data_IF_167343481952
#
_entry.id   IF_167343481952
#
_cell.length_a   1.000
_cell.length_b   1.000
_cell.length_c   1.000
_cell.angle_alpha   90.00
_cell.angle_beta   90.00
_cell.angle_gamma   90.00
#
_symmetry.space_group_name_H-M   'P 1'
#
loop_
_entity.id
_entity.type
_entity.pdbx_description
1 polymer ?
#
# COMPACT_ATOMS: atom_id res chain seq x y z
N UNK A 1 2.65 8.26 17.65
CA UNK A 1 2.71 7.19 16.81
C UNK A 1 4.28 6.87 15.63
N UNK A 2 4.20 5.73 15.37
CA UNK A 2 5.67 5.20 14.94
C UNK A 2 5.19 6.06 13.35
N UNK A 3 6.42 6.36 13.09
CA UNK A 3 7.06 6.05 11.14
C UNK A 3 7.36 5.74 10.87
N UNK A 4 7.11 4.95 10.06
CA UNK A 4 7.75 3.66 8.97
C UNK A 4 9.33 4.23 7.78
N UNK A 5 8.15 4.94 7.41
CA UNK A 5 9.30 5.28 6.00
C UNK A 5 8.56 7.02 5.58
N UNK A 6 9.24 7.92 4.98
CA UNK A 6 8.94 9.16 4.11
C UNK A 6 9.36 9.23 2.86
N UNK A 7 8.91 9.59 1.92
CA UNK A 7 9.91 9.96 1.24
C UNK A 7 9.06 11.59 0.44
N UNK A 8 9.28 11.48 -1.11
CA UNK A 8 8.99 12.60 -1.82
C UNK A 8 8.54 12.07 -3.65
N UNK A 9 7.35 12.83 -4.42
CA UNK A 9 6.95 12.91 -5.40
C UNK A 9 8.00 13.73 -6.39
N UNK A 10 7.69 13.56 -7.39
CA UNK A 10 8.48 15.13 -8.27
C UNK A 10 8.11 15.79 -8.38
N UNK A 11 6.68 16.04 -7.57
CA UNK A 11 5.93 16.98 -7.70
C UNK A 11 6.38 17.75 -6.17
N UNK A 12 7.36 17.17 -5.44
CA UNK A 12 7.38 17.85 -4.03
C UNK A 12 6.26 17.23 -2.77
N UNK A 13 5.54 16.23 -3.15
CA UNK A 13 4.44 16.50 -2.22
C UNK A 13 4.72 15.22 -1.07
N UNK A 14 4.84 15.05 -0.04
CA UNK A 14 5.13 14.27 1.16
C UNK A 14 4.71 13.20 1.07
N UNK A 15 5.01 11.81 1.52
CA UNK A 15 4.33 10.40 1.52
C UNK A 15 5.42 10.08 3.06
N UNK A 16 4.24 9.58 4.16
CA UNK A 16 4.28 9.54 5.34
C UNK A 16 3.74 7.58 5.79
N UNK A 17 4.52 6.59 5.58
CA UNK A 17 4.10 5.56 6.32
C UNK A 17 4.08 5.64 7.82
N UNK A 18 2.93 5.63 8.76
CA UNK A 18 2.36 5.61 9.82
C UNK A 18 1.51 4.65 10.29
N UNK A 19 2.19 4.13 11.66
CA UNK A 19 0.59 3.79 12.40
C UNK A 19 -0.64 4.12 11.83
N UNK A 20 -1.71 3.04 11.58
CA UNK A 20 -3.46 3.84 11.75
C UNK A 20 -3.82 3.80 12.71
N UNK A 21 -4.07 5.31 12.16
CA UNK A 21 -4.77 5.88 13.65
C UNK A 21 -5.98 4.46 14.30
N UNK A 22 -5.94 4.42 15.67
CA UNK A 22 -6.60 3.57 16.67
C UNK A 22 -8.37 3.93 15.66
N UNK A 23 -8.55 4.90 15.99
CA UNK A 23 -10.25 5.05 15.47
C UNK A 23 -10.61 4.49 14.42
N UNK A 24 -9.32 4.16 13.38
CA UNK A 24 -9.72 3.64 12.03
C UNK A 24 -9.68 2.15 12.18
N UNK A 25 -8.44 2.08 12.83
CA UNK A 25 -8.54 0.38 12.80
C UNK A 25 -9.88 -0.12 13.48
N UNK A 26 -10.62 -0.13 14.17
CA UNK A 26 -12.05 0.03 14.79
C UNK A 26 -12.81 -0.28 14.25
N UNK A 27 -13.24 0.38 12.90
CA UNK A 27 -13.77 0.56 11.91
C UNK A 27 -13.47 0.15 10.54
N UNK A 28 -12.34 -0.76 10.56
CA UNK A 28 -12.19 -0.85 9.25
C UNK A 28 -12.67 -2.68 8.99
N UNK A 29 -12.94 -2.23 7.84
CA UNK A 29 -13.80 -4.09 7.59
C UNK A 29 -12.69 -4.72 8.09
N UNK A 30 -11.50 -4.77 7.17
CA UNK A 30 -10.53 -5.78 7.19
C UNK A 30 -10.26 -5.68 8.30
N UNK A 31 -10.23 -6.58 9.39
CA UNK A 31 -9.72 -6.93 10.66
C UNK A 31 -8.15 -7.30 10.73
N UNK A 32 -7.00 -6.92 10.39
CA UNK A 32 -6.00 -7.33 10.85
C UNK A 32 -5.55 -8.77 10.60
N UNK A 33 -4.87 -8.84 9.06
CA UNK A 33 -3.56 -10.02 9.48
C UNK A 33 -2.11 -8.96 8.90
N UNK A 34 -1.74 -9.00 10.44
CA UNK A 34 -0.61 -8.00 10.41
C UNK A 34 -0.78 -6.58 11.10
N UNK A 35 0.24 -5.64 10.89
CA UNK A 35 0.30 -4.45 11.11
C UNK A 35 -0.42 -3.65 10.26
N UNK A 36 -1.34 -2.76 11.15
CA UNK A 36 -1.99 -1.65 10.46
C UNK A 36 -1.52 -0.49 9.99
N UNK A 37 -1.31 -0.11 9.16
CA UNK A 37 -0.51 1.10 8.66
C UNK A 37 -1.51 2.02 7.50
N UNK A 38 -1.13 3.22 8.16
CA UNK A 38 -1.51 4.42 6.56
C UNK A 38 -0.64 5.20 6.24
N UNK A 39 -0.91 5.16 4.36
CA UNK A 39 0.66 5.99 3.69
C UNK A 39 -0.29 7.17 3.88
N UNK A 40 0.19 8.40 4.21
CA UNK A 40 -0.54 9.77 4.11
C UNK A 40 0.41 10.43 3.15
N UNK A 41 -0.36 11.29 2.86
CA UNK A 41 0.17 12.22 1.44
C UNK A 41 -0.36 13.23 1.50
N UNK A 42 0.89 14.62 1.46
CA UNK A 42 0.87 16.16 1.83
C UNK A 42 1.06 16.52 0.69
N UNK A 43 0.82 17.59 0.60
CA UNK A 43 0.95 19.11 -0.47
C UNK A 43 1.72 20.10 0.33
N UNK A 44 2.90 20.16 0.54
CA UNK A 44 3.66 21.31 1.24
C UNK A 44 3.06 22.79 0.49
N UNK A 45 2.97 23.19 -0.63
CA UNK A 45 1.55 23.81 -1.39
C UNK A 45 0.67 24.23 -0.85
N UNK A 46 -0.44 23.44 -0.14
CA UNK A 46 -1.55 23.66 0.54
C UNK A 46 -1.63 23.71 2.10
N UNK A 47 -2.19 25.09 1.96
CA UNK A 47 -1.99 25.00 3.72
C UNK A 47 -3.86 24.49 4.22
N UNK A 48 -4.08 24.13 3.30
CA UNK A 48 -5.92 23.84 3.99
C UNK A 48 -5.66 22.62 4.75
N UNK A 49 -5.82 22.78 6.05
CA UNK A 49 -6.46 21.24 6.61
C UNK A 49 -7.26 20.42 6.27
N UNK A 50 -7.23 19.29 6.67
CA UNK A 50 -8.38 18.13 6.22
C UNK A 50 -8.05 16.74 6.71
N UNK A 51 -8.95 16.07 7.53
CA UNK A 51 -8.99 14.84 7.83
C UNK A 51 -9.51 13.63 6.84
N UNK A 52 -8.90 12.30 7.71
CA UNK A 52 -9.30 11.30 6.57
C UNK A 52 -10.90 10.70 7.92
N UNK A 53 -11.73 10.86 6.54
CA UNK A 53 -13.04 10.06 7.04
C UNK A 53 -12.83 8.84 7.45
N UNK A 54 -13.03 8.33 9.48
CA UNK A 54 -13.21 7.22 9.90
C UNK A 54 -13.53 6.11 9.43
N UNK A 55 -14.52 6.36 8.38
CA UNK A 55 -14.97 5.12 8.02
C UNK A 55 -14.59 4.52 6.58
N UNK A 56 -13.58 5.36 5.99
CA UNK A 56 -12.89 4.33 4.93
C UNK A 56 -13.18 5.55 3.61
N UNK A 57 -14.13 6.71 4.21
CA UNK A 57 -14.69 7.75 3.26
C UNK A 57 -13.31 8.63 2.66
N UNK A 58 -13.47 9.97 1.53
CA UNK A 58 -12.83 10.79 1.22
C UNK A 58 -11.82 11.48 2.00
N UNK A 59 -11.46 11.89 1.95
CA UNK A 59 -10.56 13.08 2.67
C UNK A 59 -11.37 14.59 2.54
N UNK A 60 -11.35 14.80 3.42
CA UNK A 60 -12.46 16.27 3.63
C UNK A 60 -11.69 17.38 4.24
N UNK A 61 -12.06 18.65 4.02
CA UNK A 61 -11.52 19.92 4.91
C UNK A 61 -12.45 19.97 6.26
N UNK A 62 -11.27 20.10 7.39
CA UNK A 62 -11.43 20.33 8.78
C UNK A 62 -10.64 21.24 9.12
N UNK A 63 -11.24 22.36 10.09
CA UNK A 63 -9.67 22.96 10.80
C UNK A 63 -9.25 22.68 11.68
N UNK A 64 -9.89 21.46 12.33
CA UNK A 64 -8.65 20.21 13.52
C UNK A 64 -7.92 19.56 12.61
N UNK A 65 -8.51 19.85 10.98
CA UNK A 65 -7.61 18.22 10.38
C UNK A 65 -5.76 18.57 10.15
N UNK A 66 -5.13 17.96 9.39
CA UNK A 66 -3.96 18.25 9.10
C UNK A 66 -3.74 19.09 7.94
N UNK A 67 -3.00 20.41 8.33
CA UNK A 67 -2.28 21.07 6.81
C UNK A 67 -1.94 20.37 5.58
N UNK A 68 -2.48 20.37 4.26
CA UNK A 68 -1.58 19.79 3.09
C UNK A 68 -2.32 18.64 3.14
N UNK A 69 -2.88 17.81 3.72
CA UNK A 69 -3.49 16.82 3.64
C UNK A 69 -3.85 15.98 2.47
N UNK A 70 -3.53 15.18 1.71
CA UNK A 70 -4.38 15.35 0.20
C UNK A 70 -4.63 13.97 -0.68
N UNK A 71 -4.30 12.77 0.66
CA UNK A 71 -4.64 11.43 0.33
C UNK A 71 -4.04 10.31 1.28
N UNK A 72 -4.34 9.70 1.12
CA UNK A 72 -4.34 8.59 2.14
C UNK A 72 -4.45 6.90 1.44
N UNK A 73 -3.66 6.11 2.00
CA UNK A 73 -4.06 4.63 2.03
C UNK A 73 -3.91 3.96 3.17
N UNK A 74 -5.13 3.11 3.59
CA UNK A 74 -5.10 2.28 4.75
C UNK A 74 -5.20 0.89 4.24
N UNK A 75 -3.64 -0.25 4.89
CA UNK A 75 -3.37 -1.49 4.41
C UNK A 75 -2.68 -1.65 5.64
N UNK A 76 -2.54 -3.11 5.88
CA UNK A 76 -1.93 -4.18 6.58
C UNK A 76 -0.72 -4.69 6.22
N UNK A 77 0.43 -5.11 7.33
CA UNK A 77 1.47 -5.48 6.84
C UNK A 77 1.65 -6.95 7.63
N UNK A 78 2.03 -7.74 6.57
CA UNK A 78 1.81 -9.24 7.56
C UNK A 78 3.20 -9.24 7.73
N UNK A 79 3.30 -10.04 9.12
CA UNK A 79 4.98 -10.47 9.47
C UNK A 79 5.54 -10.97 8.36
N UNK A 80 6.70 -10.88 8.24
CA UNK A 80 7.71 -11.45 7.31
C UNK A 80 7.69 -13.39 7.91
N UNK A 81 7.44 -14.36 7.26
CA UNK A 81 7.71 -15.59 7.22
C UNK A 81 8.50 -16.22 5.67
N UNK A 82 8.11 -17.64 6.59
CA UNK A 82 9.26 -18.93 5.63
C UNK A 82 7.79 -18.76 4.54
N UNK A 83 8.25 -18.60 3.41
CA UNK A 83 7.00 -19.29 2.31
C UNK A 83 7.27 -21.05 2.37
N UNK A 84 8.43 -21.67 2.93
CA UNK A 84 8.20 -23.27 2.66
C UNK A 84 8.73 -23.68 1.55
N UNK A 85 8.65 -23.14 0.85
CA UNK A 85 9.36 -23.81 -0.59
C UNK A 85 10.90 -24.00 -1.09
N UNK A 86 11.50 -25.14 -1.13
CA UNK A 86 12.82 -25.03 -1.69
C UNK A 86 12.95 -25.51 -3.05
N UNK A 87 13.87 -24.62 -3.70
CA UNK A 87 13.87 -24.89 -5.06
C UNK A 87 15.33 -25.70 -5.00
N UNK A 88 15.25 -26.92 -6.24
CA UNK A 88 16.03 -27.91 -6.08
C UNK A 88 16.51 -27.79 -7.48
N UNK A 89 17.53 -27.65 -7.98
CA UNK A 89 18.38 -27.73 -9.18
C UNK A 89 19.68 -28.23 -9.52
N UNK A 90 20.37 -28.74 -10.64
CA UNK A 90 21.15 -29.15 -10.31
C UNK A 90 22.49 -28.06 -10.96
N UNK A 91 24.01 -28.04 -10.64
CA UNK A 91 24.71 -27.31 -10.97
C UNK A 91 25.35 -27.65 -12.10
N UNK A 92 26.46 -27.31 -13.04
CA UNK A 92 27.26 -27.48 -14.20
C UNK A 92 27.61 -29.29 -13.79
N UNK A 93 28.07 -29.33 -12.43
CA UNK A 93 28.77 -30.98 -12.54
C UNK A 93 27.46 -31.91 -12.31
N UNK A 94 26.44 -31.62 -12.20
CA UNK A 94 25.29 -32.60 -11.76
C UNK A 94 24.92 -32.86 -9.98
N UNK A 95 25.38 -31.93 -9.51
CA UNK A 95 25.25 -31.95 -8.19
C UNK A 95 23.89 -31.14 -8.00
N UNK A 96 23.64 -31.68 -6.75
CA UNK A 96 21.97 -30.71 -6.78
C UNK A 96 22.12 -29.86 -5.41
N UNK A 97 21.52 -28.84 -5.98
CA UNK A 97 21.71 -27.71 -5.19
C UNK A 97 20.13 -27.38 -5.06
N UNK A 98 19.95 -26.76 -3.23
CA UNK A 98 19.22 -26.27 -2.84
C UNK A 98 18.99 -25.04 -1.72
N UNK A 99 18.11 -24.04 -2.61
CA UNK A 99 17.77 -22.80 -2.13
C UNK A 99 16.31 -22.70 -1.85
N UNK A 100 16.43 -22.40 -0.69
CA UNK A 100 15.27 -21.59 0.21
C UNK A 100 14.80 -20.34 -0.47
N UNK A 101 13.71 -19.98 -0.98
CA UNK A 101 12.78 -18.97 -1.75
C UNK A 101 13.44 -18.29 -0.33
N UNK A 102 13.31 -16.56 -0.99
CA UNK A 102 12.76 -15.33 0.30
C UNK A 102 12.21 -15.30 0.64
N UNK A 103 12.02 -15.25 2.09
CA UNK A 103 11.11 -14.78 3.20
C UNK A 103 9.93 -14.09 2.49
N UNK A 104 8.64 -14.23 2.58
CA UNK A 104 7.35 -13.02 1.97
C UNK A 104 6.53 -12.56 3.36
N UNK A 105 5.99 -11.83 3.00
CA UNK A 105 5.32 -10.65 3.92
C UNK A 105 4.14 -10.59 2.88
N UNK A 106 3.45 -10.67 2.81
CA UNK A 106 1.86 -10.00 2.26
C UNK A 106 1.49 -8.87 2.67
N UNK A 107 1.32 -8.32 1.80
CA UNK A 107 0.53 -6.60 2.27
C UNK A 107 -0.71 -6.43 1.23
N UNK A 108 -1.81 -6.00 2.49
CA UNK A 108 -3.27 -5.94 2.11
C UNK A 108 -3.66 -5.00 1.61
N UNK A 109 -4.35 -4.09 0.81
CA UNK A 109 -4.94 -2.50 0.85
C UNK A 109 -6.05 -2.58 1.78
N UNK A 110 -6.58 -1.54 2.18
CA UNK A 110 -8.14 -1.52 2.54
C UNK A 110 -8.99 -0.80 2.33
N UNK A 111 -8.14 0.74 1.99
CA UNK A 111 -8.65 1.85 1.16
C UNK A 111 -7.44 2.37 0.45
N UNK A 112 -7.55 2.96 -0.13
CA UNK A 112 -7.01 4.12 -0.89
C UNK A 112 -7.28 5.66 -1.47
N UNK A 113 -7.76 6.71 -0.99
CA UNK A 113 -8.12 7.86 -1.53
C UNK A 113 -7.60 9.16 -1.59
N UNK A 114 -8.08 9.68 -2.39
CA UNK A 114 -7.42 11.34 -3.03
C UNK A 114 -8.68 12.11 -2.74
N UNK A 115 -8.44 13.41 -2.75
CA UNK A 115 -9.33 14.56 -2.73
C UNK A 115 -9.58 14.77 -4.00
N UNK A 116 -10.42 15.02 -4.31
CA UNK A 116 -11.17 15.44 -5.79
C UNK A 116 -10.43 16.39 -6.29
N UNK A 117 -9.42 17.87 -5.55
CA UNK A 117 -9.08 18.77 -6.27
C UNK A 117 -7.81 18.15 -6.38
N UNK A 118 -6.84 17.25 -6.11
CA UNK A 118 -5.81 15.99 -6.52
C UNK A 118 -6.04 15.33 -7.32
N UNK A 119 -6.96 14.52 -7.92
CA UNK A 119 -7.39 13.30 -8.36
C UNK A 119 -6.72 13.52 -10.27
N UNK A 120 -6.11 12.56 -10.57
CA UNK A 120 -5.22 12.80 -11.94
C UNK A 120 -3.90 13.20 -11.60
N UNK A 121 -4.00 13.83 -10.55
CA UNK A 121 -1.80 14.02 -10.36
C UNK A 121 -1.16 13.02 -10.11
N UNK A 122 -1.44 11.85 -10.08
CA UNK A 122 -0.81 11.02 -10.09
C UNK A 122 -0.14 10.25 -8.57
N UNK A 123 -0.95 10.73 -7.63
CA UNK A 123 -0.72 10.56 -6.33
C UNK A 123 -1.28 9.09 -5.70
N UNK A 124 -2.87 8.36 -6.09
CA UNK A 124 -2.85 7.24 -6.72
C UNK A 124 -1.70 6.34 -7.37
N UNK A 125 -1.18 6.55 -8.13
CA UNK A 125 -0.09 5.43 -8.45
C UNK A 125 0.76 6.08 -7.76
N UNK A 126 1.35 6.89 -7.44
CA UNK A 126 2.61 6.74 -6.20
C UNK A 126 2.66 6.28 -5.16
N UNK A 127 1.13 5.91 -4.55
CA UNK A 127 0.93 5.29 -3.35
C UNK A 127 1.21 3.47 -3.88
N UNK A 128 0.25 3.26 -5.24
CA UNK A 128 0.36 1.99 -5.69
C UNK A 128 1.69 1.53 -5.69
N UNK A 129 2.80 2.21 -6.20
CA UNK A 129 4.22 1.91 -6.82
C UNK A 129 4.80 1.66 -5.32
N UNK A 130 4.50 2.64 -4.29
CA UNK A 130 5.60 2.03 -3.07
C UNK A 130 4.80 0.81 -2.20
N UNK A 131 3.75 0.76 -2.38
CA UNK A 131 3.31 -0.51 -1.23
C UNK A 131 3.81 -1.55 -2.57
N UNK A 132 3.46 -1.95 -3.66
CA UNK A 132 4.42 -2.74 -4.66
C UNK A 132 6.31 -3.01 -4.40
N UNK A 133 6.29 -1.97 -4.34
CA UNK A 133 8.17 -1.85 -4.32
C UNK A 133 8.58 -2.36 -2.86
N UNK A 134 7.80 -2.01 -1.84
CA UNK A 134 7.75 -2.51 -0.40
C UNK A 134 7.27 -3.66 0.03
N UNK A 135 6.31 -4.45 -0.97
CA UNK A 135 6.31 -5.88 -0.70
C UNK A 135 7.03 -6.93 -1.40
N UNK A 136 7.58 -7.87 -0.32
CA UNK A 136 8.59 -8.60 -0.74
C UNK A 136 8.64 -9.40 -2.38
N UNK A 137 9.61 -9.86 -3.28
CA UNK A 137 9.08 -10.82 -4.09
C UNK A 137 8.83 -11.65 -3.73
N UNK A 138 7.83 -12.54 -4.68
CA UNK A 138 7.06 -13.70 -4.42
C UNK A 138 5.86 -13.52 -2.93
N UNK A 139 5.73 -12.21 -2.71
CA UNK A 139 4.42 -12.23 -2.14
C UNK A 139 3.35 -11.45 -2.99
N UNK A 140 2.46 -11.52 -2.24
CA UNK A 140 0.76 -10.97 -2.29
C UNK A 140 0.91 -9.60 -2.19
N UNK A 141 0.19 -8.63 -2.91
CA UNK A 141 0.18 -7.32 -2.85
C UNK A 141 -1.34 -7.54 -2.89
N UNK A 142 -2.31 -7.64 -2.16
CA UNK A 142 -3.65 -7.51 -2.33
C UNK A 142 -4.63 -6.36 -2.77
N UNK A 143 -4.77 -6.00 -3.47
CA UNK A 143 -5.75 -4.87 -3.76
C UNK A 143 -7.15 -4.79 -3.04
N UNK A 144 -7.49 -5.74 -2.06
CA UNK A 144 -9.33 -6.19 -1.70
C UNK A 144 -10.13 -5.47 -2.61
N UNK A 145 -11.05 -5.45 -2.84
CA UNK A 145 -12.55 -5.01 -3.19
C UNK A 145 -11.94 -3.43 -3.97
N UNK A 146 -12.01 -3.58 -5.62
CA UNK A 146 -12.02 -2.59 -6.42
C UNK A 146 -12.64 -1.40 -6.15
N UNK A 147 -11.95 -0.51 -5.63
CA UNK A 147 -13.12 0.68 -4.94
C UNK A 147 -13.34 1.73 -6.45
N UNK A 148 -12.52 1.77 -7.55
CA UNK A 148 -12.48 1.97 -8.82
C UNK A 148 -12.29 1.55 -9.56
N UNK A 149 -12.77 1.82 -11.41
CA UNK A 149 -12.20 1.52 -12.46
C UNK A 149 -10.66 2.02 -12.86
N UNK A 150 -10.01 3.16 -11.93
CA UNK A 150 -8.63 4.17 -12.42
C UNK A 150 -7.97 3.23 -11.67
N UNK A 151 -8.61 2.00 -10.07
CA UNK A 151 -7.45 1.56 -9.22
C UNK A 151 -7.65 0.01 -10.02
N UNK A 152 -8.53 -0.18 -10.51
CA UNK A 152 -8.51 -1.68 -11.36
C UNK A 152 -7.91 -1.28 -11.72
N UNK A 153 -7.63 -0.50 -13.20
CA UNK A 153 -6.69 -0.56 -14.43
C UNK A 153 -5.01 0.01 -13.83
N UNK A 154 -5.00 0.64 -12.76
CA UNK A 154 -3.36 0.22 -12.22
C UNK A 154 -3.27 -0.88 -11.97
N UNK A 155 -4.13 -1.79 -10.77
CA UNK A 155 -3.64 -3.03 -10.42
C UNK A 155 -3.08 -4.16 -11.79
N UNK A 156 -4.40 -3.85 -13.01
CA UNK A 156 -4.01 -4.77 -14.02
C UNK A 156 -2.76 -4.56 -14.62
N UNK A 157 -2.34 -2.88 -15.10
CA UNK A 157 -1.00 -2.75 -15.98
C UNK A 157 0.34 -3.49 -14.45
N UNK A 158 -0.04 -3.10 -13.13
CA UNK A 158 1.47 -3.29 -12.45
C UNK A 158 0.91 -5.34 -11.99
N UNK A 159 -0.07 -5.69 -12.97
CA UNK A 159 0.00 -7.54 -12.72
C UNK A 159 0.78 -7.93 -14.11
N UNK A 160 0.65 -7.15 -15.15
CA UNK A 160 1.30 -7.42 -16.16
C UNK A 160 2.93 -7.07 -16.43
N UNK A 161 3.44 -6.37 -14.90
CA UNK A 161 4.90 -5.91 -14.95
C UNK A 161 5.38 -7.21 -14.29
N UNK A 162 4.33 -7.61 -13.30
CA UNK A 162 4.88 -8.25 -11.88
C UNK A 162 4.10 -8.97 -11.72
N UNK A 163 3.69 -10.33 -12.55
CA UNK A 163 2.50 -11.19 -12.14
C UNK A 163 2.52 -11.67 -10.95
N UNK A 164 4.00 -12.25 -10.68
CA UNK A 164 4.17 -12.71 -9.73
C UNK A 164 3.72 -12.75 -8.11
N UNK A 165 3.88 -10.84 -7.62
CA UNK A 165 3.47 -10.13 -6.66
C UNK A 165 2.07 -9.41 -6.25
N UNK A 166 1.38 -9.62 -7.31
CA UNK A 166 -0.07 -9.01 -7.32
C UNK A 166 -1.46 -10.07 -7.22
N UNK A 167 -2.17 -10.11 -6.94
CA UNK A 167 -3.25 -10.44 -6.50
C UNK A 167 -4.24 -10.03 -6.38
N UNK A 168 -5.46 -10.07 -7.12
CA UNK A 168 -6.86 -9.29 -7.18
C UNK A 168 -7.70 -10.42 -5.97
N UNK A 169 -8.38 -9.74 -5.36
CA UNK A 169 -9.96 -10.62 -4.86
C UNK A 169 -10.75 -8.87 -5.62
N UNK A 170 -11.55 -9.98 -6.48
CA UNK A 170 -12.78 -9.31 -6.79
C UNK A 170 -13.64 -9.93 -6.16
N UNK A 171 -14.54 -9.35 -5.13
CA UNK A 171 -15.69 -9.43 -4.51
C UNK A 171 -16.75 -9.16 -5.04
#
# INVERSE_FOLDING_TARGET
MARYAEFQDSAGRHYVEHDMPEETAYKHPIRSYGDARRLSVYDPKDSTPRTVDPKGGGVRENPKGEPGLVGYSDFYREPVRDSGITFVTKDQKGNEVREKSKPIADTNIGYMRVHDKYKGGGIGRQMFDYMHKTTPEGSILNVGKAASNETLHMSEKLKKEKPDSIKYKLF
#
